data_IF_518008297019
#
_entry.id   IF_518008297019
#
_cell.length_a   1.000
_cell.length_b   1.000
_cell.length_c   1.000
_cell.angle_alpha   90.00
_cell.angle_beta   90.00
_cell.angle_gamma   90.00
#
_symmetry.space_group_name_H-M   'P 1'
#
loop_
_entity.id
_entity.type
_entity.pdbx_description
1 polymer ?
#
# COMPACT_ATOMS: atom_id res chain seq x y z
N UNK A 1 30.49 -4.05 -9.26
CA UNK A 1 31.19 -2.90 -8.94
C UNK A 1 30.76 -2.15 -8.18
N UNK A 2 30.51 -1.83 -6.38
CA UNK A 2 29.40 -1.14 -5.81
C UNK A 2 29.67 0.01 -5.85
N UNK A 3 29.11 1.01 -6.11
CA UNK A 3 29.34 2.78 -5.82
C UNK A 3 30.21 2.79 -5.14
N UNK A 4 29.92 2.28 -3.34
CA UNK A 4 30.39 3.03 -2.55
C UNK A 4 32.11 2.25 -2.67
N UNK A 5 32.58 1.53 -3.72
CA UNK A 5 33.94 1.17 -3.58
C UNK A 5 34.29 1.81 -4.54
N UNK A 6 33.40 2.62 -5.86
CA UNK A 6 33.82 3.20 -6.61
C UNK A 6 34.66 4.98 -6.14
N UNK A 7 33.87 5.23 -5.14
CA UNK A 7 33.61 6.31 -4.55
C UNK A 7 35.02 6.40 -3.82
N UNK A 8 35.21 5.36 -3.22
CA UNK A 8 36.12 5.20 -2.13
C UNK A 8 37.63 4.73 -3.21
N UNK A 9 37.75 4.46 -4.24
CA UNK A 9 39.07 4.09 -5.44
C UNK A 9 39.10 5.49 -5.94
N UNK A 10 38.47 6.20 -6.27
CA UNK A 10 38.27 7.33 -7.22
C UNK A 10 39.39 8.49 -6.29
N UNK A 11 38.64 8.38 -4.46
CA UNK A 11 39.26 9.69 -3.55
C UNK A 11 40.84 9.14 -3.60
N UNK A 12 40.94 8.12 -3.38
CA UNK A 12 42.86 7.08 -3.03
C UNK A 12 43.32 7.68 -4.69
N UNK A 13 43.16 7.48 -5.88
CA UNK A 13 43.97 7.25 -7.30
C UNK A 13 44.08 8.55 -7.47
N UNK A 14 43.61 9.67 -6.88
CA UNK A 14 43.73 11.51 -7.22
C UNK A 14 44.95 11.94 -6.25
N UNK A 15 45.37 10.86 -5.36
CA UNK A 15 46.41 11.50 -4.79
C UNK A 15 45.80 12.82 -4.15
N UNK A 16 44.44 12.83 -3.89
CA UNK A 16 44.06 13.92 -3.53
C UNK A 16 44.20 14.23 -1.54
N UNK A 17 44.62 15.53 -1.33
CA UNK A 17 44.39 15.65 0.42
C UNK A 17 43.33 15.08 0.60
N UNK A 18 42.22 15.42 0.15
CA UNK A 18 40.99 15.00 0.98
C UNK A 18 40.98 12.93 0.51
N UNK A 19 41.43 11.90 1.63
CA UNK A 19 40.83 10.92 1.13
C UNK A 19 39.11 10.61 2.26
N UNK A 20 38.60 10.10 1.71
CA UNK A 20 37.53 9.71 2.32
C UNK A 20 37.74 8.59 3.14
N UNK A 21 37.39 8.25 4.11
CA UNK A 21 37.47 6.73 4.85
C UNK A 21 35.70 5.71 4.43
N UNK A 22 36.02 4.86 5.02
CA UNK A 22 35.09 3.70 4.46
C UNK A 22 33.37 4.21 5.18
N UNK A 23 34.02 4.50 6.09
CA UNK A 23 32.66 4.88 7.13
C UNK A 23 32.01 5.92 6.94
N UNK A 24 32.80 7.23 6.49
CA UNK A 24 31.99 8.07 5.39
C UNK A 24 31.77 8.15 4.69
N UNK A 25 31.74 6.97 3.91
CA UNK A 25 30.65 6.55 2.55
C UNK A 25 29.92 6.25 2.69
N UNK A 26 29.40 5.35 4.01
CA UNK A 26 29.11 4.55 4.63
C UNK A 26 28.03 5.54 5.40
N UNK A 27 28.18 6.67 6.22
CA UNK A 27 27.29 7.47 6.95
C UNK A 27 26.40 7.87 6.11
N UNK A 28 27.24 8.57 4.76
CA UNK A 28 27.09 9.67 3.89
C UNK A 28 25.86 9.18 2.94
N UNK A 29 26.00 8.19 2.69
CA UNK A 29 24.98 7.06 1.77
C UNK A 29 23.55 6.71 2.27
N UNK A 30 24.18 6.09 3.58
CA UNK A 30 22.90 5.92 4.66
C UNK A 30 21.95 7.59 4.69
N UNK A 31 22.61 8.12 5.48
CA UNK A 31 22.30 9.19 5.68
C UNK A 31 21.19 10.07 4.25
N UNK A 32 21.66 10.19 3.46
CA UNK A 32 21.37 10.31 2.26
C UNK A 32 19.82 9.94 1.24
N UNK A 33 20.05 8.80 1.68
CA UNK A 33 18.67 7.47 1.27
C UNK A 33 17.81 7.65 2.39
N UNK A 34 17.86 7.74 3.88
CA UNK A 34 17.27 8.51 4.81
C UNK A 34 16.70 9.54 4.33
N UNK A 35 17.18 10.51 4.21
CA UNK A 35 16.56 11.52 3.93
C UNK A 35 15.99 11.70 2.89
N UNK A 36 16.35 11.46 1.75
CA UNK A 36 15.66 11.61 0.13
C UNK A 36 14.75 10.72 0.09
N UNK A 37 14.25 9.50 0.58
CA UNK A 37 13.44 8.72 0.72
C UNK A 37 12.29 8.80 0.93
N UNK A 38 11.00 8.34 0.06
CA UNK A 38 9.49 8.77 0.87
C UNK A 38 9.38 7.82 2.17
N UNK A 39 9.25 7.79 3.19
CA UNK A 39 8.86 7.41 4.72
C UNK A 39 7.79 5.95 3.92
N UNK A 40 7.18 5.87 3.29
CA UNK A 40 7.23 4.43 3.06
C UNK A 40 8.08 3.84 2.10
N UNK A 41 8.77 3.87 1.34
CA UNK A 41 9.98 3.28 1.01
C UNK A 41 11.05 3.00 2.10
N UNK A 42 11.45 4.05 2.92
CA UNK A 42 12.26 4.25 4.17
C UNK A 42 12.29 3.18 4.81
N UNK A 43 11.21 2.74 5.38
CA UNK A 43 10.27 1.43 6.32
C UNK A 43 11.02 0.71 6.06
N UNK A 44 10.97 -0.04 4.35
CA UNK A 44 10.82 -1.16 3.73
C UNK A 44 12.70 -1.33 3.76
N UNK A 45 13.88 -0.10 3.86
CA UNK A 45 14.86 -0.40 3.42
C UNK A 45 15.67 0.11 4.38
N UNK A 46 15.45 0.59 5.59
CA UNK A 46 16.43 0.96 7.11
C UNK A 46 16.34 -0.35 7.18
N UNK A 47 16.36 -1.24 7.42
CA UNK A 47 17.05 -2.72 8.27
C UNK A 47 18.14 -3.19 7.30
N UNK A 48 18.14 -3.15 5.83
CA UNK A 48 19.44 -3.20 5.15
C UNK A 48 20.19 -2.13 5.06
N UNK A 49 19.65 -1.22 5.12
CA UNK A 49 20.78 0.00 5.33
C UNK A 49 21.59 -0.21 6.45
N UNK A 50 21.29 -0.57 7.80
CA UNK A 50 21.69 -0.76 9.06
C UNK A 50 23.10 -1.88 8.83
N UNK A 51 23.03 -2.66 7.82
CA UNK A 51 24.09 -3.68 7.88
C UNK A 51 25.10 -2.82 6.80
N UNK A 52 26.35 -2.92 7.24
CA UNK A 52 27.23 -2.27 6.50
C UNK A 52 28.17 -3.38 5.51
N UNK A 53 27.49 -4.42 5.94
CA UNK A 53 28.26 -5.78 4.42
C UNK A 53 26.79 -5.32 3.60
N UNK A 54 25.66 -5.27 3.10
CA UNK A 54 25.03 -5.62 2.38
C UNK A 54 25.40 -4.48 1.10
N UNK A 55 25.33 -5.47 -0.07
CA UNK A 55 25.95 -4.71 -1.12
C UNK A 55 25.19 -4.01 -1.89
N UNK A 56 25.44 -2.80 -2.53
CA UNK A 56 24.86 -1.66 -3.56
C UNK A 56 23.62 -2.45 -4.24
N UNK A 57 23.76 -3.82 -4.90
CA UNK A 57 22.94 -4.83 -5.59
C UNK A 57 22.20 -5.26 -5.01
N UNK A 58 22.30 -5.73 -3.50
CA UNK A 58 21.03 -6.11 -2.86
C UNK A 58 20.07 -5.22 -2.61
N UNK A 59 21.18 -3.35 -2.14
CA UNK A 59 19.59 -2.40 -2.01
C UNK A 59 18.89 -2.18 -3.00
N UNK A 60 19.65 -2.11 -3.78
CA UNK A 60 19.17 -1.60 -5.87
C UNK A 60 17.86 -2.23 -5.52
N UNK A 61 18.09 -3.68 -5.75
CA UNK A 61 16.82 -4.81 -5.36
C UNK A 61 15.81 -4.37 -4.87
N UNK A 62 16.18 -4.13 -3.82
CA UNK A 62 14.98 -3.48 -2.56
C UNK A 62 14.15 -2.51 -2.39
N UNK A 63 15.07 -1.41 -2.65
CA UNK A 63 14.50 0.05 -3.53
C UNK A 63 13.67 -0.38 -4.60
N UNK A 64 13.95 -1.15 -5.93
CA UNK A 64 12.98 -1.09 -7.13
C UNK A 64 11.77 -1.96 -6.77
N UNK A 65 12.06 -3.06 -5.55
CA UNK A 65 10.53 -3.95 -5.19
C UNK A 65 9.40 -3.01 -4.17
N UNK A 66 10.14 -1.62 -2.87
CA UNK A 66 9.57 -1.14 -1.91
C UNK A 66 8.66 0.47 -2.98
N UNK A 67 9.54 0.50 -4.72
CA UNK A 67 8.72 2.00 -5.24
C UNK A 67 7.89 1.54 -5.80
N UNK A 68 8.24 -0.46 -6.45
CA UNK A 68 6.90 -1.23 -7.24
C UNK A 68 5.77 -0.75 -6.13
N UNK A 69 5.98 -1.40 -5.17
CA UNK A 69 4.85 -1.51 -3.93
C UNK A 69 3.95 -0.38 -3.73
N UNK A 70 4.77 0.87 -3.77
CA UNK A 70 4.11 2.43 -2.92
C UNK A 70 3.55 2.94 -4.24
N UNK A 71 4.23 3.00 -5.58
CA UNK A 71 3.38 2.59 -7.44
C UNK A 71 2.07 2.03 -6.96
N UNK A 72 1.87 0.76 -6.49
CA UNK A 72 0.24 0.41 -6.87
C UNK A 72 -0.23 0.97 -5.69
N UNK A 73 0.27 1.55 -4.38
CA UNK A 73 -0.52 2.01 -3.48
C UNK A 73 -1.02 3.50 -3.61
N UNK A 74 -0.43 3.97 -4.46
CA UNK A 74 -0.28 5.50 -4.62
C UNK A 74 -1.81 5.00 -6.08
N UNK A 75 -1.62 4.31 -6.80
CA UNK A 75 -2.19 4.32 -8.18
C UNK A 75 -3.75 3.70 -7.30
N UNK A 76 -4.02 2.89 -6.44
CA UNK A 76 -4.95 2.32 -5.70
C UNK A 76 -5.70 2.89 -4.69
N UNK A 77 -5.59 4.63 -4.14
CA UNK A 77 -5.66 5.18 -3.81
C UNK A 77 -6.63 6.34 -4.53
N UNK A 78 -7.99 6.42 -4.71
CA UNK A 78 -8.55 7.47 -5.04
C UNK A 78 -8.16 8.73 -4.47
N UNK A 79 -6.93 8.74 -4.77
CA UNK A 79 -6.94 10.61 -3.70
C UNK A 79 -7.52 11.92 -4.39
N UNK A 80 -8.70 12.05 -3.86
CA UNK A 80 -9.31 13.88 -4.46
C UNK A 80 -8.02 14.51 -4.56
N UNK A 81 -7.74 15.35 -5.66
CA UNK A 81 -6.77 16.31 -6.07
C UNK A 81 -6.71 17.03 -4.96
N UNK A 82 -5.68 17.37 -4.04
CA UNK A 82 -5.74 18.19 -2.90
C UNK A 82 -5.27 19.49 -4.23
N UNK A 83 -5.87 20.51 -4.24
CA UNK A 83 -5.81 21.37 -4.63
C UNK A 83 -4.48 22.43 -4.54
N UNK A 84 -3.30 21.77 -4.26
CA UNK A 84 -2.46 22.80 -4.13
C UNK A 84 -1.85 23.74 -5.60
N UNK A 85 -1.92 24.69 -5.73
CA UNK A 85 -1.86 25.29 -7.01
C UNK A 85 -0.30 25.18 -6.58
N UNK A 86 0.28 25.28 -8.04
CA UNK A 86 1.52 24.95 -8.22
C UNK A 86 2.25 26.32 -8.26
N UNK A 87 3.34 26.97 -8.20
CA UNK A 87 3.71 27.97 -8.27
C UNK A 87 4.48 27.72 -9.82
N UNK A 88 4.23 28.54 -10.48
CA UNK A 88 5.26 28.44 -12.05
C UNK A 88 6.32 28.97 -11.53
N UNK A 89 7.74 28.19 -11.79
CA UNK A 89 8.94 28.96 -11.91
C UNK A 89 8.71 29.09 -13.45
N UNK A 90 8.91 30.17 -14.52
CA UNK A 90 9.19 30.37 -15.60
C UNK A 90 10.78 29.78 -15.73
N UNK A 91 10.46 28.96 -16.77
CA UNK A 91 11.76 28.65 -17.47
C UNK A 91 11.28 28.27 -19.33
N UNK A 92 11.48 29.37 -20.19
CA UNK A 92 11.46 29.46 -21.32
C UNK A 92 12.54 29.27 -21.72
N UNK A 93 12.15 27.97 -22.94
CA UNK A 93 13.06 28.16 -23.78
C UNK A 93 12.90 26.77 -24.67
N UNK A 94 13.31 26.64 -26.39
CA UNK A 94 12.38 26.27 -27.58
C UNK A 94 12.34 24.75 -28.09
N UNK A 95 11.54 24.63 -29.09
CA UNK A 95 11.63 23.61 -30.14
C UNK A 95 12.99 23.30 -30.69
N UNK A 96 12.94 22.50 -31.56
CA UNK A 96 12.51 21.64 -32.83
C UNK A 96 12.12 20.42 -33.04
N UNK A 97 11.12 19.99 -33.82
CA UNK A 97 10.89 19.46 -34.87
C UNK A 97 11.23 17.94 -35.79
N UNK A 98 10.42 17.03 -36.25
CA UNK A 98 10.47 15.72 -36.62
C UNK A 98 11.52 15.53 -37.87
N UNK A 99 11.71 14.36 -38.20
CA UNK A 99 11.42 14.27 -40.23
C UNK A 99 10.61 13.09 -39.97
N UNK A 100 9.82 12.61 -41.11
CA UNK A 100 9.06 11.54 -41.69
C UNK A 100 9.77 10.56 -42.43
N UNK A 101 9.06 9.45 -42.58
CA UNK A 101 8.79 8.75 -43.67
C UNK A 101 7.76 7.57 -43.49
N UNK A 102 6.88 7.33 -43.59
CA UNK A 102 6.48 6.49 -45.25
C UNK A 102 6.65 4.30 -44.64
N UNK A 103 5.91 3.69 -44.85
CA UNK A 103 4.69 3.37 -45.54
C UNK A 103 4.77 1.52 -45.01
N UNK A 104 3.42 1.69 -44.80
CA UNK A 104 1.95 0.58 -45.48
C UNK A 104 0.49 0.12 -45.13
N UNK A 105 0.01 -0.16 -46.10
CA UNK A 105 -1.54 -0.34 -46.04
C UNK A 105 -2.12 -1.67 -45.50
N UNK A 106 -3.73 -1.39 -44.90
CA UNK A 106 -4.24 -2.11 -45.10
C UNK A 106 -4.57 -3.63 -43.10
N UNK A 107 -4.59 -2.91 -42.33
CA UNK A 107 -6.01 -3.65 -41.24
C UNK A 107 -5.74 -2.94 -39.98
N UNK A 108 -6.98 -1.40 -40.21
CA UNK A 108 -6.69 -0.83 -38.64
C UNK A 108 -8.12 -1.04 -38.23
N UNK A 109 -9.39 -1.44 -38.75
CA UNK A 109 -10.53 -1.32 -38.56
C UNK A 109 -11.43 -2.09 -38.01
N UNK A 110 -10.82 -3.70 -38.10
CA UNK A 110 -11.40 -4.74 -37.34
C UNK A 110 -10.60 -3.85 -35.63
N UNK A 111 -9.51 -4.18 -35.47
CA UNK A 111 -9.20 -3.97 -34.10
C UNK A 111 -10.00 -3.07 -33.24
N UNK A 112 -9.74 -1.46 -33.95
CA UNK A 112 -10.50 -0.64 -33.82
C UNK A 112 -12.41 -0.42 -33.32
N UNK A 113 -12.48 -1.36 -33.55
CA UNK A 113 -14.08 -2.03 -33.24
C UNK A 113 -14.24 -3.05 -32.41
N UNK A 114 -13.24 -3.72 -32.23
CA UNK A 114 -12.83 -4.50 -31.02
C UNK A 114 -12.69 -3.82 -30.04
N UNK A 115 -11.54 -2.71 -30.02
CA UNK A 115 -11.41 -2.01 -28.64
C UNK A 115 -12.63 -0.94 -28.39
N UNK A 116 -13.21 -0.61 -29.21
CA UNK A 116 -14.66 0.28 -28.95
C UNK A 116 -15.51 -0.57 -28.64
N UNK A 117 -15.87 -1.42 -28.44
CA UNK A 117 -16.58 -2.93 -27.86
C UNK A 117 -16.15 -3.16 -26.83
N UNK A 118 -14.69 -3.71 -26.97
CA UNK A 118 -14.48 -3.91 -25.09
C UNK A 118 -14.08 -3.01 -24.58
N UNK A 119 -14.14 -1.29 -24.85
CA UNK A 119 -14.57 -0.01 -24.06
C UNK A 119 -15.79 -0.13 -23.78
N UNK A 120 -16.76 -0.16 -24.51
CA UNK A 120 -18.22 -0.64 -24.11
C UNK A 120 -18.47 -1.79 -22.97
N UNK A 121 -18.06 -2.99 -23.00
CA UNK A 121 -18.59 -3.86 -22.01
C UNK A 121 -17.49 -3.96 -20.85
N UNK A 122 -16.57 -3.18 -21.16
CA UNK A 122 -15.82 -3.01 -19.66
C UNK A 122 -16.68 -1.47 -18.72
N UNK A 123 -16.80 -0.50 -19.34
CA UNK A 123 -17.66 0.51 -18.98
C UNK A 123 -19.35 -0.28 -18.72
N UNK A 124 -19.64 -1.33 -18.71
CA UNK A 124 -20.75 -1.80 -18.31
C UNK A 124 -20.60 -2.65 -17.01
N UNK A 125 -19.43 -3.28 -16.85
CA UNK A 125 -19.57 -4.25 -15.67
C UNK A 125 -18.63 -3.14 -14.86
N UNK A 126 -18.15 -1.84 -15.20
CA UNK A 126 -17.75 -0.81 -14.29
C UNK A 126 -18.68 -0.21 -14.08
N UNK A 127 -20.18 -0.31 -14.04
CA UNK A 127 -21.33 0.32 -13.59
C UNK A 127 -21.92 -0.91 -12.73
N UNK A 128 -22.11 -2.10 -12.91
CA UNK A 128 -22.46 -3.02 -12.37
C UNK A 128 -22.33 -3.15 -11.12
N UNK A 129 -20.27 -3.19 -10.85
CA UNK A 129 -19.56 -2.51 -9.34
C UNK A 129 -19.49 -2.04 -9.00
N UNK A 130 -20.50 -0.68 -9.66
CA UNK A 130 -20.63 0.42 -8.95
C UNK A 130 -21.92 0.69 -8.46
N UNK A 131 -23.20 -0.37 -9.02
CA UNK A 131 -24.37 -0.32 -8.17
C UNK A 131 -24.06 -1.56 -7.22
N UNK A 132 -23.65 -2.59 -6.99
CA UNK A 132 -23.42 -3.68 -6.62
C UNK A 132 -22.37 -3.07 -5.20
N UNK A 133 -21.51 -2.21 -4.95
CA UNK A 133 -20.71 -0.90 -4.45
C UNK A 133 -21.84 -0.11 -3.68
N UNK A 134 -22.62 0.29 -4.32
CA UNK A 134 -23.71 0.99 -3.69
C UNK A 134 -24.94 0.36 -2.11
N UNK A 135 -24.35 -1.03 -2.41
CA UNK A 135 -25.87 -1.86 -2.07
C UNK A 135 -24.41 -2.20 -0.79
N UNK A 136 -23.11 -2.38 -0.81
CA UNK A 136 -22.24 -2.39 0.58
C UNK A 136 -21.59 -1.26 1.65
N UNK A 137 -21.69 -0.14 1.09
CA UNK A 137 -21.63 1.23 1.13
C UNK A 137 -22.91 1.39 2.56
N UNK A 138 -22.64 0.80 3.60
CA UNK A 138 -23.12 1.26 4.87
C UNK A 138 -24.17 -0.17 5.03
N UNK A 139 -23.13 -0.79 6.09
CA UNK A 139 -24.50 -1.74 6.80
C UNK A 139 -25.32 -0.30 8.02
N UNK A 140 -26.56 -1.01 7.43
CA UNK A 140 -27.22 0.11 7.80
C UNK A 140 -27.06 0.05 10.07
N UNK A 141 -26.95 1.25 10.24
CA UNK A 141 -26.81 0.99 12.16
C UNK A 141 -28.23 0.32 12.94
N UNK A 142 -27.81 -0.90 12.71
CA UNK A 142 -29.16 -1.37 13.88
C UNK A 142 -29.87 -0.21 14.30
N UNK A 143 -31.20 -0.52 14.54
CA UNK A 143 -32.06 0.07 15.03
C UNK A 143 -31.68 -0.03 16.67
N UNK A 144 -31.45 0.86 17.52
CA UNK A 144 -31.00 0.67 18.73
C UNK A 144 -31.86 -0.30 19.59
N UNK A 145 -33.27 -0.45 19.27
CA UNK A 145 -34.50 -1.64 19.27
C UNK A 145 -33.75 -3.02 19.53
N UNK A 146 -32.37 -3.11 18.64
CA UNK A 146 -31.56 -4.36 18.58
C UNK A 146 -30.40 -4.35 19.48
N UNK A 147 -30.32 -3.18 20.08
CA UNK A 147 -29.28 -3.29 21.35
C UNK A 147 -29.12 -4.37 22.84
N UNK A 148 -28.30 -4.83 23.47
CA UNK A 148 -28.57 -6.23 24.25
C UNK A 148 -28.33 -7.40 23.80
N UNK A 149 -28.76 -8.38 25.04
CA UNK A 149 -29.07 -9.98 25.13
C UNK A 149 -30.49 -9.91 24.59
N UNK A 150 -30.74 -11.05 24.30
CA UNK A 150 -32.31 -11.17 24.09
C UNK A 150 -33.10 -11.00 25.07
N UNK A 151 -32.55 -11.39 26.87
CA UNK A 151 -33.34 -11.08 27.57
C UNK A 151 -33.25 -9.24 27.92
N UNK A 152 -32.16 -8.92 27.60
CA UNK A 152 -32.32 -7.26 28.48
C UNK A 152 -33.04 -6.48 27.39
N UNK A 153 -33.45 -7.10 25.98
CA UNK A 153 -34.19 -6.25 24.70
C UNK A 153 -36.01 -6.65 25.02
N UNK A 154 -35.81 -7.99 25.76
CA UNK A 154 -37.52 -7.89 26.21
C UNK A 154 -37.84 -7.24 27.37
N UNK A 155 -36.61 -6.68 27.93
CA UNK A 155 -36.60 -5.59 29.33
C UNK A 155 -37.16 -4.28 28.83
N UNK A 156 -36.78 -4.42 27.73
CA UNK A 156 -36.79 -2.75 27.12
C UNK A 156 -35.06 -2.03 27.80
N UNK A 157 -34.02 -2.30 28.83
CA UNK A 157 -32.68 -2.56 29.10
C UNK A 157 -31.86 -2.74 28.19
N UNK A 158 -31.83 -2.89 27.10
CA UNK A 158 -31.25 -3.17 25.71
C UNK A 158 -29.88 -2.43 26.07
N UNK A 159 -30.19 -1.02 25.90
CA UNK A 159 -28.56 -0.03 25.65
C UNK A 159 -27.65 -0.29 27.40
N UNK A 160 -28.03 -0.63 28.10
CA UNK A 160 -27.93 -0.80 29.87
C UNK A 160 -27.05 -2.75 29.90
N UNK A 161 -27.15 -2.84 28.70
CA UNK A 161 -26.63 -4.66 28.49
C UNK A 161 -25.28 -4.51 28.85
N UNK A 162 -24.36 -5.10 29.86
CA UNK A 162 -22.94 -5.18 30.45
C UNK A 162 -22.84 -6.97 29.94
N UNK A 163 -23.67 -7.51 30.06
CA UNK A 163 -23.84 -8.77 29.65
C UNK A 163 -23.57 -9.80 28.08
N UNK A 164 -23.12 -10.79 28.02
CA UNK A 164 -23.21 -11.62 26.61
C UNK A 164 -24.08 -11.29 25.44
N UNK A 165 -24.11 -10.68 24.84
CA UNK A 165 -24.89 -10.52 24.23
C UNK A 165 -25.87 -11.95 23.11
N UNK A 166 -24.97 -12.86 23.40
CA UNK A 166 -25.35 -14.33 22.84
C UNK A 166 -25.90 -15.18 23.79
N UNK A 167 -25.49 -15.06 25.15
CA UNK A 167 -25.99 -16.24 26.16
C UNK A 167 -27.01 -15.57 27.54
N UNK A 168 -26.89 -14.14 26.95
CA UNK A 168 -27.20 -13.36 28.33
C UNK A 168 -26.37 -13.40 29.59
N UNK A 169 -25.32 -14.07 29.83
CA UNK A 169 -24.80 -14.25 31.11
C UNK A 169 -23.50 -13.31 31.37
N UNK A 170 -23.41 -13.06 32.83
CA UNK A 170 -22.61 -12.05 33.43
C UNK A 170 -21.38 -12.07 33.23
N UNK A 171 -20.15 -11.69 33.30
CA UNK A 171 -18.87 -11.74 33.40
C UNK A 171 -18.09 -12.32 32.18
N UNK A 172 -18.75 -12.31 30.72
CA UNK A 172 -17.95 -12.09 29.64
C UNK A 172 -18.94 -11.50 28.67
N UNK A 173 -18.26 -11.12 27.43
CA UNK A 173 -18.74 -10.14 26.44
C UNK A 173 -19.43 -11.40 25.02
N UNK A 174 -19.55 -11.29 23.70
CA UNK A 174 -20.17 -11.98 22.59
C UNK A 174 -18.94 -12.42 22.61
N UNK A 175 -17.80 -11.84 22.66
CA UNK A 175 -16.43 -12.44 21.49
C UNK A 175 -16.05 -13.00 22.64
N UNK A 176 -16.07 -12.92 23.76
CA UNK A 176 -15.43 -14.49 24.64
C UNK A 176 -16.77 -15.72 24.88
N UNK A 177 -17.96 -15.52 24.66
CA UNK A 177 -18.71 -16.56 24.83
C UNK A 177 -18.00 -17.86 24.26
N UNK A 178 -17.88 -18.78 25.68
CA UNK A 178 -17.34 -20.25 25.19
C UNK A 178 -18.75 -20.87 24.39
N UNK A 179 -20.07 -20.38 24.59
CA UNK A 179 -21.11 -21.30 23.81
C UNK A 179 -21.00 -20.43 22.53
N UNK A 180 -20.38 -20.38 21.78
CA UNK A 180 -19.82 -20.03 20.44
C UNK A 180 -20.11 -21.40 19.40
N UNK A 181 -21.42 -21.46 19.39
CA UNK A 181 -21.72 -22.89 18.84
C UNK A 181 -21.46 -22.45 17.28
N UNK A 182 -21.05 -21.32 16.64
CA UNK A 182 -20.02 -21.23 15.10
C UNK A 182 -18.53 -21.01 15.28
N UNK A 183 -17.81 -22.05 15.71
CA UNK A 183 -16.55 -21.68 15.35
C UNK A 183 -16.08 -22.20 14.36
N UNK A 184 -16.21 -22.09 12.56
CA UNK A 184 -16.08 -22.47 11.73
C UNK A 184 -14.20 -22.25 11.58
N UNK A 185 -13.45 -22.47 12.79
CA UNK A 185 -12.14 -22.29 12.76
C UNK A 185 -11.31 -22.93 13.78
N UNK A 186 -11.65 -24.26 14.13
CA UNK A 186 -11.65 -25.26 15.61
C UNK A 186 -9.92 -26.13 15.30
N UNK A 187 -9.52 -25.58 13.93
CA UNK A 187 -7.83 -26.26 13.90
C UNK A 187 -7.42 -25.04 13.71
N UNK A 188 -6.57 -25.22 14.72
CA UNK A 188 -5.48 -24.20 15.09
C UNK A 188 -4.33 -24.17 16.35
N UNK A 189 -5.21 -24.75 17.86
CA UNK A 189 -4.49 -24.78 18.81
C UNK A 189 -4.37 -25.87 19.53
N UNK A 190 -3.09 -25.83 19.82
CA UNK A 190 -3.32 -27.23 20.74
C UNK A 190 -3.34 -27.15 22.59
N UNK A 191 -4.27 -26.90 23.03
CA UNK A 191 -4.74 -27.17 24.34
C UNK A 191 -3.30 -27.22 25.47
N UNK A 192 -3.60 -26.40 26.36
CA UNK A 192 -2.26 -26.52 27.00
C UNK A 192 -3.12 -26.72 28.57
N UNK A 193 -3.42 -27.99 29.02
CA UNK A 193 -3.81 -28.86 30.11
C UNK A 193 -3.44 -27.76 31.40
N UNK A 194 -3.62 -27.18 32.08
CA UNK A 194 -3.60 -27.46 33.81
C UNK A 194 -4.52 -27.73 34.14
N UNK A 195 -3.48 -28.53 35.38
CA UNK A 195 -4.30 -29.32 36.71
C UNK A 195 -4.92 -28.97 37.23
#
# INVERSE_FOLDING_TARGET
>A
MDLRQKVLFASQEDKSTLQYDTRLVQDTFFQTLMTGLEESVRIHLQPDLEDPNTSDEVLLEKLTVAVARNQVRQKKRPGKPAHVKPVAILASEPSPEKPKEKKDKDKPNSLRVELDSLKEQMHEIKQLLKDGRRSQQGRPRRPDSEWGCTSCQRKGLGRQCHHCFKCGGEGHRARECSNSSNQGNEEGLPHRGTE
#
